data_IF_191765997473
#
_entry.id   IF_191765997473
#
_cell.length_a   1.000
_cell.length_b   1.000
_cell.length_c   1.000
_cell.angle_alpha   90.00
_cell.angle_beta   90.00
_cell.angle_gamma   90.00
#
_symmetry.space_group_name_H-M   'P 1'
#
loop_
_entity.id
_entity.type
_entity.pdbx_description
1 polymer ?
#
# COMPACT_ATOMS: atom_id res chain seq x y z
N UNK A 1 13.58 -9.63 -12.47
CA UNK A 1 15.15 -9.10 -13.12
C UNK A 1 15.56 -7.99 -11.72
N UNK A 2 15.13 -7.10 -11.37
CA UNK A 2 15.72 -5.86 -10.50
C UNK A 2 15.92 -6.86 -9.19
N UNK A 3 14.84 -7.80 -8.65
CA UNK A 3 15.33 -8.64 -7.13
C UNK A 3 16.36 -9.22 -7.34
N UNK A 4 16.67 -10.41 -8.57
CA UNK A 4 17.72 -11.21 -8.56
C UNK A 4 19.31 -10.47 -9.03
N UNK A 5 19.36 -9.18 -9.25
CA UNK A 5 20.17 -8.28 -9.70
C UNK A 5 20.08 -7.80 -8.07
N UNK A 6 19.29 -7.52 -7.03
CA UNK A 6 19.37 -7.16 -5.92
C UNK A 6 20.49 -8.31 -5.57
N UNK A 7 20.27 -9.49 -5.07
CA UNK A 7 20.22 -10.64 -4.30
C UNK A 7 21.77 -10.57 -4.65
N UNK A 8 22.00 -10.24 -6.19
CA UNK A 8 23.70 -10.97 -6.51
C UNK A 8 24.65 -9.65 -6.01
N UNK A 9 23.82 -8.36 -6.07
CA UNK A 9 24.42 -7.26 -5.38
C UNK A 9 24.95 -7.58 -3.64
N UNK A 10 23.77 -7.81 -3.41
CA UNK A 10 24.06 -8.06 -1.44
C UNK A 10 25.27 -9.20 -1.25
N UNK A 11 25.26 -9.89 -2.06
CA UNK A 11 25.69 -11.46 -2.13
C UNK A 11 27.78 -11.07 -2.35
N UNK A 12 27.99 -10.15 -3.42
CA UNK A 12 28.97 -9.72 -4.15
C UNK A 12 29.52 -8.59 -3.16
N UNK A 13 28.44 -7.86 -2.60
CA UNK A 13 29.22 -6.85 -1.70
C UNK A 13 28.37 -6.74 -0.54
N UNK A 14 28.84 -7.82 0.38
CA UNK A 14 27.70 -7.99 1.67
C UNK A 14 27.89 -6.53 2.67
N UNK A 15 28.86 -5.40 2.38
CA UNK A 15 28.53 -4.20 3.26
C UNK A 15 27.20 -3.99 2.96
N UNK A 16 27.06 -3.81 1.81
CA UNK A 16 25.52 -3.16 1.39
C UNK A 16 23.91 -4.03 1.70
N UNK A 17 24.52 -5.45 2.57
CA UNK A 17 23.30 -5.78 3.37
C UNK A 17 23.56 -5.24 4.55
N UNK A 18 24.73 -5.11 5.41
CA UNK A 18 24.76 -4.18 6.52
C UNK A 18 24.03 -2.43 6.75
N UNK A 19 23.82 -1.53 5.84
CA UNK A 19 23.04 -0.56 5.77
C UNK A 19 21.77 -0.85 6.46
N UNK A 20 21.80 0.26 7.42
CA UNK A 20 20.43 0.39 8.25
C UNK A 20 19.10 0.57 7.50
N UNK A 21 18.07 -0.06 7.98
CA UNK A 21 16.75 -0.30 6.93
C UNK A 21 16.79 1.37 6.70
N UNK A 22 16.62 2.26 7.78
CA UNK A 22 16.25 3.46 7.22
C UNK A 22 17.29 4.51 6.81
N UNK A 23 18.33 4.36 6.41
CA UNK A 23 19.13 4.32 5.23
C UNK A 23 18.97 3.93 3.62
N UNK A 24 18.32 2.86 3.55
CA UNK A 24 18.09 2.17 2.01
C UNK A 24 16.46 3.07 1.50
N UNK A 25 15.69 3.30 2.73
CA UNK A 25 14.40 4.16 2.13
C UNK A 25 14.26 5.22 2.65
N UNK A 26 15.65 5.90 2.36
CA UNK A 26 15.48 7.67 2.27
C UNK A 26 15.58 7.94 0.97
N UNK A 27 14.39 9.33 0.81
CA UNK A 27 14.35 9.99 -0.23
C UNK A 27 15.79 10.55 -1.30
N UNK A 28 16.91 10.45 -0.69
CA UNK A 28 18.41 10.94 -0.96
C UNK A 28 18.81 9.05 -1.55
N UNK A 29 18.06 8.29 -1.59
CA UNK A 29 18.63 7.05 -1.24
C UNK A 29 19.37 6.26 -3.65
N UNK A 30 20.76 6.34 -3.59
CA UNK A 30 21.24 5.99 -4.50
C UNK A 30 20.71 4.91 -5.11
N UNK A 31 21.65 4.50 -6.38
CA UNK A 31 21.09 3.55 -7.22
C UNK A 31 21.71 2.19 -6.57
N UNK A 32 22.83 2.16 -5.68
CA UNK A 32 23.43 0.74 -4.99
C UNK A 32 22.11 0.75 -3.48
N UNK A 33 21.18 1.68 -3.11
CA UNK A 33 20.69 1.71 -2.15
C UNK A 33 19.54 0.98 -2.81
N UNK A 34 18.58 1.17 -3.94
CA UNK A 34 18.00 0.73 -4.62
C UNK A 34 18.37 -0.60 -4.59
N UNK A 35 19.45 -1.20 -4.97
CA UNK A 35 20.08 -2.47 -5.37
C UNK A 35 20.00 -3.10 -3.88
N UNK A 36 20.76 -2.51 -3.15
CA UNK A 36 20.57 -3.47 -1.65
C UNK A 36 18.96 -3.64 -1.05
N UNK A 37 18.08 -2.42 -1.63
CA UNK A 37 17.20 -2.63 -0.63
C UNK A 37 16.15 -3.46 -1.60
N UNK A 38 16.31 -4.19 -3.18
CA UNK A 38 15.57 -5.11 -3.85
C UNK A 38 16.49 -6.55 -2.92
N UNK A 39 17.57 -6.64 -2.77
CA UNK A 39 18.42 -7.63 -2.43
C UNK A 39 17.56 -7.84 -0.88
N UNK A 40 17.85 -7.21 -0.30
CA UNK A 40 17.24 -7.86 1.52
C UNK A 40 15.82 -7.66 1.49
N UNK A 41 14.87 -7.52 0.77
CA UNK A 41 13.79 -7.49 0.77
C UNK A 41 13.09 -9.09 -0.08
N UNK A 42 13.93 -9.20 -1.34
CA UNK A 42 14.02 -10.51 -2.01
C UNK A 42 14.58 -11.66 -1.08
N UNK A 43 15.54 -11.46 -0.44
CA UNK A 43 16.27 -12.53 1.04
C UNK A 43 15.42 -12.50 1.52
N UNK A 44 14.81 -11.72 2.57
CA UNK A 44 13.86 -11.96 3.68
C UNK A 44 12.47 -12.63 2.71
N UNK A 45 11.76 -12.57 1.89
CA UNK A 45 10.73 -12.92 1.37
C UNK A 45 11.45 -14.53 1.14
N UNK A 46 12.59 -15.51 0.36
CA UNK A 46 13.02 -16.37 0.41
C UNK A 46 12.94 -17.33 1.11
N UNK A 47 13.43 -16.03 2.42
CA UNK A 47 13.82 -17.15 3.54
C UNK A 47 12.82 -17.06 4.68
N UNK A 48 11.60 -16.28 3.91
CA UNK A 48 10.24 -16.65 4.72
C UNK A 48 10.10 -15.56 6.34
N UNK A 49 11.75 -14.38 6.29
CA UNK A 49 11.72 -14.27 6.97
C UNK A 49 10.29 -12.70 7.29
N UNK A 50 9.33 -12.99 8.16
CA UNK A 50 8.22 -12.27 8.08
C UNK A 50 8.17 -11.26 8.85
N UNK A 51 9.17 -11.07 9.83
CA UNK A 51 9.52 -9.90 10.65
C UNK A 51 10.10 -8.74 9.90
N UNK A 52 11.30 -9.38 9.47
CA UNK A 52 12.14 -8.27 8.25
C UNK A 52 11.40 -8.11 7.25
N UNK A 53 10.13 -8.16 6.57
CA UNK A 53 9.79 -7.95 5.50
C UNK A 53 8.66 -7.26 6.30
N UNK A 54 8.20 -7.42 7.47
CA UNK A 54 7.09 -6.21 8.10
C UNK A 54 7.83 -4.96 8.34
N UNK A 55 8.85 -4.73 8.47
CA UNK A 55 10.08 -3.65 8.85
C UNK A 55 10.44 -2.96 7.83
N UNK A 56 10.60 -3.77 6.54
CA UNK A 56 10.87 -3.19 5.36
C UNK A 56 10.11 -2.37 4.88
N UNK A 57 8.58 -3.06 4.56
CA UNK A 57 7.52 -2.62 4.06
C UNK A 57 6.70 -1.23 5.09
N UNK A 58 6.65 -1.46 6.39
CA UNK A 58 6.46 -0.55 7.53
C UNK A 58 7.27 1.07 6.77
N UNK A 59 8.27 0.85 6.97
CA UNK A 59 9.52 1.80 6.40
C UNK A 59 8.86 2.21 4.97
N UNK A 60 8.63 1.69 4.00
CA UNK A 60 8.81 1.82 2.65
C UNK A 60 7.27 2.83 2.84
N UNK A 61 6.16 2.21 2.84
CA UNK A 61 4.78 2.84 2.77
C UNK A 61 4.87 3.61 4.10
N UNK A 62 5.63 4.16 5.19
CA UNK A 62 5.30 4.72 6.17
C UNK A 62 5.60 6.15 5.60
N UNK A 63 6.95 6.03 4.81
CA UNK A 63 7.35 7.38 4.46
C UNK A 63 7.45 7.75 3.20
N UNK A 64 7.22 6.78 1.92
CA UNK A 64 6.64 7.53 0.41
C UNK A 64 5.67 7.23 -0.13
N UNK A 65 4.29 7.13 0.99
CA UNK A 65 3.22 6.58 1.06
C UNK A 65 2.56 8.02 -0.16
N UNK A 66 3.03 9.51 0.56
CA UNK A 66 2.55 10.51 -0.15
C UNK A 66 3.39 11.42 -1.50
N UNK A 67 4.71 10.58 -1.43
CA UNK A 67 5.29 11.02 -2.54
C UNK A 67 4.39 9.51 -3.82
N UNK A 68 4.07 8.45 -3.35
CA UNK A 68 3.02 7.41 -4.11
C UNK A 68 1.69 7.92 -4.61
N UNK A 69 1.27 8.42 -3.65
CA UNK A 69 -0.21 8.94 -3.91
C UNK A 69 0.02 9.88 -5.29
N UNK A 70 0.80 11.13 -4.53
CA UNK A 70 0.57 12.11 -5.62
C UNK A 70 0.81 11.95 -6.98
N UNK A 71 1.94 10.95 -7.06
CA UNK A 71 2.34 10.74 -8.97
C UNK A 71 1.08 9.75 -9.36
N UNK A 72 0.41 9.15 -8.56
CA UNK A 72 -0.82 8.38 -9.49
C UNK A 72 -2.08 8.13 -9.40
N UNK A 73 -3.04 9.52 -10.02
CA UNK A 73 -4.23 10.19 -9.95
C UNK A 73 -4.54 9.16 -10.76
N UNK A 74 -4.29 8.53 -12.14
CA UNK A 74 -4.57 7.52 -13.20
C UNK A 74 -4.93 6.44 -12.75
N UNK A 75 -4.32 5.88 -11.74
CA UNK A 75 -4.36 4.48 -11.31
C UNK A 75 -5.95 4.42 -10.59
N UNK A 76 -6.39 5.20 -9.94
CA UNK A 76 -7.68 4.82 -9.41
C UNK A 76 -8.75 4.78 -10.92
N UNK A 77 -8.48 5.64 -12.11
CA UNK A 77 -9.27 5.36 -13.25
C UNK A 77 -8.72 4.32 -14.32
N UNK A 78 -7.33 3.89 -14.16
CA UNK A 78 -6.95 2.97 -14.88
C UNK A 78 -7.07 1.52 -14.42
N UNK A 79 -6.41 1.56 -13.33
CA UNK A 79 -6.38 0.02 -12.37
C UNK A 79 -8.16 -0.37 -11.81
N UNK A 80 -8.38 0.81 -10.74
CA UNK A 80 -9.30 0.78 -9.95
C UNK A 80 -10.47 0.89 -10.82
N UNK A 81 -11.08 1.94 -11.37
CA UNK A 81 -12.37 1.32 -12.04
C UNK A 81 -12.64 1.02 -13.30
N UNK A 82 -11.04 0.46 -13.80
CA UNK A 82 -10.58 -0.41 -15.09
C UNK A 82 -10.77 -2.02 -14.85
N UNK A 83 -10.64 -2.00 -13.88
CA UNK A 83 -10.23 -3.74 -13.47
C UNK A 83 -10.63 -3.66 -12.12
N UNK A 84 -10.58 -3.54 -10.88
CA UNK A 84 -11.05 -4.07 -9.73
C UNK A 84 -12.49 -3.85 -9.19
N UNK A 85 -13.68 -2.58 -9.85
CA UNK A 85 -14.65 -1.66 -9.71
C UNK A 85 -15.52 -2.95 -9.40
N UNK A 86 -15.16 -4.58 -10.12
CA UNK A 86 -16.19 -5.60 -10.18
C UNK A 86 -16.34 -6.10 -8.90
N UNK A 87 -15.39 -6.10 -8.12
CA UNK A 87 -15.02 -6.31 -6.36
C UNK A 87 -16.42 -5.71 -6.01
N UNK A 88 -16.45 -4.53 -6.00
CA UNK A 88 -17.68 -3.84 -5.67
C UNK A 88 -19.19 -4.07 -5.93
N UNK A 89 -19.31 -4.58 -7.57
CA UNK A 89 -20.65 -4.75 -7.90
C UNK A 89 -20.65 -5.97 -7.47
N UNK A 90 -19.88 -7.18 -7.66
CA UNK A 90 -20.04 -7.93 -6.14
C UNK A 90 -20.12 -7.72 -4.85
N UNK A 91 -20.04 -7.02 -4.39
CA UNK A 91 -20.31 -6.82 -2.66
C UNK A 91 -21.78 -6.79 -3.00
N UNK A 92 -21.89 -5.33 -3.98
CA UNK A 92 -23.45 -4.64 -3.45
C UNK A 92 -24.37 -6.06 -3.73
N UNK A 93 -24.21 -6.70 -4.99
CA UNK A 93 -25.22 -7.75 -5.18
C UNK A 93 -25.81 -8.88 -3.54
N UNK A 94 -24.09 -9.12 -3.25
CA UNK A 94 -24.05 -9.98 -2.04
C UNK A 94 -24.81 -9.26 -0.93
N UNK A 95 -24.83 -8.23 -1.26
CA UNK A 95 -25.26 -7.22 0.27
C UNK A 95 -26.73 -7.35 -0.11
N UNK A 96 -27.18 -7.03 -1.17
CA UNK A 96 -28.74 -7.14 -1.98
C UNK A 96 -29.41 -8.28 -1.49
N UNK A 97 -28.43 -9.75 -1.77
CA UNK A 97 -29.15 -10.91 -1.20
C UNK A 97 -29.52 -11.37 0.24
N UNK A 98 -29.05 -10.68 0.82
CA UNK A 98 -29.07 -10.84 2.17
C UNK A 98 -30.65 -10.90 2.77
N UNK A 99 -31.35 -11.78 3.02
CA UNK A 99 -32.43 -11.78 3.59
C UNK A 99 -33.09 -11.14 4.30
N UNK A 100 -31.99 -10.90 5.71
CA UNK A 100 -32.15 -9.51 6.47
C UNK A 100 -31.33 -8.60 6.71
N UNK A 101 -32.06 -7.31 6.41
CA UNK A 101 -31.27 -5.84 6.75
C UNK A 101 -30.64 -6.34 7.76
N UNK A 102 -28.96 -6.82 7.58
CA UNK A 102 -28.33 -6.34 8.69
C UNK A 102 -27.66 -5.09 8.02
N UNK A 103 -28.37 -4.68 8.84
CA UNK A 103 -27.95 -2.51 8.86
C UNK A 103 -26.26 -2.58 9.18
N UNK A 104 -25.44 -2.61 8.05
CA UNK A 104 -24.39 -2.23 8.11
C UNK A 104 -23.95 -1.07 8.34
N UNK A 105 -23.56 0.00 9.03
CA UNK A 105 -23.34 1.57 9.06
C UNK A 105 -22.06 1.97 8.19
N UNK A 106 -21.14 0.76 8.46
CA UNK A 106 -19.43 1.56 8.45
C UNK A 106 -18.90 0.24 7.36
N UNK A 107 -18.09 1.03 6.80
CA UNK A 107 -17.35 0.51 5.83
C UNK A 107 -15.33 1.08 6.69
N UNK A 108 -14.71 -0.20 6.42
CA UNK A 108 -13.28 0.30 6.75
C UNK A 108 -11.94 -0.25 5.53
N UNK A 109 -11.38 0.59 5.14
CA UNK A 109 -10.41 0.85 4.14
C UNK A 109 -9.06 0.61 5.01
N UNK A 110 -7.94 -0.79 4.58
CA UNK A 110 -7.24 -1.19 4.96
C UNK A 110 -5.98 -0.65 4.13
N UNK A 111 -5.04 0.14 4.10
CA UNK A 111 -4.14 0.83 3.21
C UNK A 111 -4.96 1.17 1.92
N UNK A 112 -5.80 2.58 2.67
CA UNK A 112 -6.74 3.26 2.01
C UNK A 112 -5.73 4.35 1.38
N UNK A 113 -4.28 4.65 1.10
CA UNK A 113 -4.05 5.31 0.43
C UNK A 113 -4.34 7.16 0.58
N UNK A 114 -4.67 7.45 -0.19
CA UNK A 114 -5.06 8.70 -1.19
C UNK A 114 -6.59 9.05 -1.05
N UNK A 115 -7.57 7.54 -0.26
CA UNK A 115 -9.03 7.90 -0.06
C UNK A 115 -9.95 7.95 -1.21
N UNK A 116 -9.32 7.51 -2.38
CA UNK A 116 -10.23 7.53 -3.97
C UNK A 116 -11.36 6.74 -3.60
N UNK A 117 -10.82 5.47 -3.34
CA UNK A 117 -11.86 4.16 -3.51
C UNK A 117 -12.82 4.82 -2.12
N UNK A 118 -12.24 5.10 -1.20
CA UNK A 118 -13.25 5.49 0.13
C UNK A 118 -14.30 6.24 -0.34
N UNK A 119 -13.66 7.52 -1.27
CA UNK A 119 -14.90 8.19 -1.62
C UNK A 119 -15.66 7.56 -2.73
N UNK A 120 -15.15 7.15 -3.68
CA UNK A 120 -16.20 6.04 -4.68
C UNK A 120 -17.13 5.13 -3.83
N UNK A 121 -16.96 4.61 -2.78
CA UNK A 121 -18.05 4.12 -1.74
C UNK A 121 -18.93 4.72 -0.75
N UNK A 122 -18.53 5.79 -0.73
CA UNK A 122 -19.10 6.84 0.02
C UNK A 122 -20.78 7.08 -1.00
N UNK A 123 -19.90 7.41 -2.19
CA UNK A 123 -21.13 7.99 -3.25
C UNK A 123 -21.77 6.65 -3.87
N UNK A 124 -21.08 5.34 -4.08
CA UNK A 124 -21.96 3.97 -4.15
C UNK A 124 -22.75 3.31 -3.36
N UNK A 125 -22.80 3.87 -1.63
CA UNK A 125 -23.17 3.29 -0.55
C UNK A 125 -23.76 4.34 0.53
N UNK A 126 -24.92 5.24 -0.22
CA UNK A 126 -25.34 6.76 0.89
C UNK A 126 -25.77 6.25 1.65
N UNK A 127 -26.13 4.73 2.33
CA UNK A 127 -27.13 4.41 3.05
C UNK A 127 -26.18 4.12 4.42
N UNK A 128 -24.77 3.92 4.20
CA UNK A 128 -23.84 4.14 5.11
C UNK A 128 -23.22 5.34 5.87
N UNK A 129 -23.15 5.00 7.37
CA UNK A 129 -23.00 6.11 8.03
C UNK A 129 -21.49 6.77 7.56
N UNK A 130 -20.52 5.85 7.74
CA UNK A 130 -19.23 6.41 8.29
C UNK A 130 -18.45 5.26 7.34
N UNK A 131 -17.51 5.93 7.18
CA UNK A 131 -16.20 5.50 5.79
C UNK A 131 -14.85 5.72 6.40
N UNK A 132 -14.05 4.94 6.12
CA UNK A 132 -12.80 4.55 7.84
C UNK A 132 -11.74 4.35 6.78
N UNK A 133 -10.66 5.12 6.38
CA UNK A 133 -9.49 4.61 5.83
C UNK A 133 -7.80 4.73 7.40
N UNK A 134 -7.79 3.27 6.90
CA UNK A 134 -6.81 3.13 7.76
C UNK A 134 -5.58 3.07 6.75
N UNK A 135 -4.10 3.61 7.15
CA UNK A 135 -3.02 3.31 6.31
C UNK A 135 -1.85 3.80 6.95
N UNK A 136 -0.43 3.70 6.72
CA UNK A 136 0.56 3.68 7.68
C UNK A 136 1.48 4.90 7.44
N UNK A 137 1.34 5.69 6.05
CA UNK A 137 1.25 7.19 5.86
C UNK A 137 1.16 7.84 6.42
N UNK A 138 1.64 8.31 7.57
CA UNK A 138 1.09 9.71 8.42
C UNK A 138 0.87 11.20 7.50
N UNK A 139 1.96 11.52 7.17
CA UNK A 139 1.59 12.97 5.80
C UNK A 139 0.45 12.45 5.42
N UNK A 140 -0.12 11.43 4.48
CA UNK A 140 -1.48 11.28 3.71
C UNK A 140 -2.20 11.32 4.65
N UNK A 141 -2.27 10.91 6.05
CA UNK A 141 -3.67 10.67 6.58
C UNK A 141 -3.99 12.39 6.90
N UNK A 142 -2.80 12.91 7.21
CA UNK A 142 -2.87 14.59 7.70
C UNK A 142 -3.44 15.58 6.45
N UNK A 143 -3.01 14.88 5.13
CA UNK A 143 -3.78 15.66 3.73
C UNK A 143 -5.03 14.80 3.79
N UNK A 144 -5.24 13.70 4.03
CA UNK A 144 -6.77 13.23 3.56
C UNK A 144 -7.86 13.85 4.57
N UNK A 145 -7.55 14.19 6.14
CA UNK A 145 -8.36 14.75 6.89
C UNK A 145 -8.54 16.15 6.64
N UNK A 146 -7.34 16.61 5.96
CA UNK A 146 -8.28 18.82 5.53
C UNK A 146 -8.20 18.35 4.07
N UNK A 147 -8.73 17.10 3.19
CA UNK A 147 -9.90 17.09 2.15
C UNK A 147 -11.39 17.03 2.42
#
# INVERSE_FOLDING_TARGET
MKLAVGILAITVMPFLATRPPRSLFSSSSGRLDALARNGLLARAFLDGDHPRLREFLSHYWGQYASEFSESWDDRFERMFLGCDVEVIDHLERHLESLSTRQEFDRIYEIGCGGGQVLAYLAERFPELQQFVGIDLGEDQMETNRNT
#
